data_IF_537123809538
#
_entry.id   IF_537123809538
#
_cell.length_a   1.000
_cell.length_b   1.000
_cell.length_c   1.000
_cell.angle_alpha   90.00
_cell.angle_beta   90.00
_cell.angle_gamma   90.00
#
_symmetry.space_group_name_H-M   'P 1'
#
loop_
_entity.id
_entity.type
_entity.pdbx_description
1 polymer ?
#
# COMPACT_ATOMS: atom_id res chain seq x y z
N UNK A 1 -1.37 8.04 0.24
CA UNK A 1 -1.94 7.68 -1.69
C UNK A 1 -1.68 6.26 -1.31
N UNK A 2 -3.40 5.91 -1.51
CA UNK A 2 -3.05 4.06 -1.70
C UNK A 2 -4.43 3.64 -2.17
N UNK A 3 -4.79 2.16 -1.88
CA UNK A 3 -6.13 1.57 -2.09
C UNK A 3 -6.53 1.31 -0.91
N UNK A 4 -7.89 1.88 -1.03
CA UNK A 4 -8.60 0.72 0.35
C UNK A 4 -9.66 0.21 -0.28
N UNK A 5 -9.68 -1.36 0.57
CA UNK A 5 -10.68 -2.37 -0.41
C UNK A 5 -11.78 -2.65 0.74
N UNK A 6 -13.11 -2.90 0.28
CA UNK A 6 -13.82 -3.79 1.72
C UNK A 6 -13.15 -5.30 1.53
N UNK A 7 -13.28 -5.33 2.85
CA UNK A 7 -12.39 -6.53 3.84
C UNK A 7 -14.16 -7.58 4.43
N UNK A 8 -14.27 -8.30 3.40
CA UNK A 8 -15.61 -9.25 4.01
C UNK A 8 -15.08 -11.02 4.38
N UNK A 9 -15.57 -10.91 5.59
CA UNK A 9 -14.77 -11.49 6.51
C UNK A 9 -16.21 -12.78 6.84
N UNK A 10 -15.51 -14.13 7.07
CA UNK A 10 -16.38 -15.25 7.43
C UNK A 10 -16.19 -14.81 9.29
N UNK A 11 -17.38 -14.75 9.96
CA UNK A 11 -17.44 -14.60 11.19
C UNK A 11 -16.53 -15.75 11.80
N UNK A 12 -16.32 -14.72 13.59
CA UNK A 12 -15.48 -15.74 14.14
C UNK A 12 -14.65 -16.90 13.56
N UNK A 13 -14.72 -17.71 13.58
CA UNK A 13 -13.69 -18.75 13.00
C UNK A 13 -14.45 -19.56 11.50
N UNK A 14 -15.35 -19.06 11.30
CA UNK A 14 -16.29 -20.34 10.28
C UNK A 14 -14.91 -20.03 8.92
N UNK A 15 -15.09 -21.00 8.18
CA UNK A 15 -14.22 -20.79 6.38
C UNK A 15 -15.70 -20.46 5.90
N UNK A 16 -14.92 -19.85 4.73
CA UNK A 16 -15.66 -19.05 3.78
C UNK A 16 -16.76 -20.17 2.77
N UNK A 17 -16.27 -21.22 3.31
CA UNK A 17 -17.36 -22.23 2.33
C UNK A 17 -18.35 -22.93 3.38
N UNK A 18 -18.22 -21.83 4.65
CA UNK A 18 -19.55 -22.55 5.73
C UNK A 18 -20.27 -21.43 6.18
N UNK A 19 -19.81 -20.41 6.34
CA UNK A 19 -20.50 -19.08 6.32
C UNK A 19 -21.81 -18.83 5.33
N UNK A 20 -22.74 -18.54 5.46
CA UNK A 20 -24.01 -17.81 5.04
C UNK A 20 -23.89 -16.03 5.36
N UNK A 21 -23.32 -15.36 5.77
CA UNK A 21 -22.95 -14.13 6.69
C UNK A 21 -21.78 -13.65 6.55
N UNK A 22 -21.32 -12.43 5.92
CA UNK A 22 -20.37 -11.93 6.20
C UNK A 22 -20.23 -11.06 6.71
N UNK A 23 -19.03 -10.75 7.56
CA UNK A 23 -18.77 -9.06 8.54
C UNK A 23 -18.07 -8.50 7.08
N UNK A 24 -18.57 -7.09 6.89
CA UNK A 24 -17.62 -6.14 5.95
C UNK A 24 -17.32 -4.22 7.20
N UNK A 25 -15.90 -4.66 6.91
CA UNK A 25 -15.10 -3.99 7.04
C UNK A 25 -13.99 -2.84 5.88
N UNK A 26 -13.48 -2.17 6.57
CA UNK A 26 -12.44 -1.46 5.24
C UNK A 26 -11.05 -1.32 5.80
N UNK A 27 -10.31 -1.78 4.89
CA UNK A 27 -9.26 -1.90 5.03
C UNK A 27 -8.05 -1.45 3.98
N UNK A 28 -6.81 -0.76 4.20
CA UNK A 28 -6.08 -0.31 3.43
C UNK A 28 -4.74 -0.12 4.34
N UNK A 29 -3.05 -0.42 3.77
CA UNK A 29 -1.95 0.06 4.32
C UNK A 29 -1.92 1.53 4.84
N UNK A 30 -1.85 2.32 3.77
CA UNK A 30 -1.92 3.91 4.02
C UNK A 30 -3.27 4.61 4.87
N UNK A 31 -3.94 3.83 4.44
CA UNK A 31 -5.26 4.24 5.46
C UNK A 31 -5.37 3.69 6.42
N UNK A 32 -4.34 2.67 7.14
CA UNK A 32 -3.98 2.56 8.65
C UNK A 32 -3.28 3.47 9.17
N UNK A 33 -2.42 3.44 8.44
CA UNK A 33 -1.50 4.88 8.51
C UNK A 33 -2.14 6.20 9.15
N UNK A 34 -3.10 6.67 8.16
CA UNK A 34 -3.65 7.68 8.37
C UNK A 34 -4.52 7.51 9.26
N UNK A 35 -5.55 7.05 9.74
CA UNK A 35 -5.75 6.60 10.92
C UNK A 35 -4.98 6.50 11.92
N UNK A 36 -4.16 6.27 12.06
CA UNK A 36 -2.98 6.11 13.81
C UNK A 36 -3.01 6.86 13.60
N UNK A 37 -2.50 8.21 12.67
CA UNK A 37 -1.73 9.34 12.89
C UNK A 37 -2.99 10.26 13.23
N UNK A 38 -4.52 10.14 12.96
CA UNK A 38 -5.53 10.86 13.57
C UNK A 38 -5.69 10.42 14.89
N UNK A 39 -5.92 9.28 14.80
CA UNK A 39 -5.69 8.78 16.53
C UNK A 39 -4.92 8.92 17.53
N UNK A 40 -3.72 9.39 17.22
CA UNK A 40 -2.75 10.28 18.08
C UNK A 40 -2.33 11.98 18.17
N UNK A 41 -3.93 12.37 17.77
CA UNK A 41 -4.01 14.11 17.24
C UNK A 41 -3.61 14.61 16.16
N UNK A 42 -2.89 13.72 15.04
CA UNK A 42 -2.71 14.52 14.55
C UNK A 42 -3.71 14.66 13.10
N UNK A 43 -3.39 15.41 11.68
CA UNK A 43 -4.39 14.70 10.85
C UNK A 43 -3.50 14.61 9.79
N UNK A 44 -4.45 13.86 8.71
CA UNK A 44 -4.96 13.18 7.62
C UNK A 44 -5.18 12.87 6.81
N UNK A 45 -5.13 13.44 5.17
CA UNK A 45 -5.75 13.22 4.27
C UNK A 45 -5.37 12.16 3.61
N UNK A 46 -6.65 11.13 2.98
CA UNK A 46 -6.59 10.03 2.02
C UNK A 46 -6.65 10.46 0.95
N UNK A 47 -5.66 10.08 0.09
CA UNK A 47 -6.07 10.20 -1.38
C UNK A 47 -5.78 9.14 -2.16
N UNK A 48 -7.38 8.26 -3.06
CA UNK A 48 -7.55 7.66 -3.96
C UNK A 48 -7.91 7.79 -4.74
N UNK A 49 -8.92 6.88 -5.28
CA UNK A 49 -9.74 6.84 -6.36
C UNK A 49 -11.19 5.73 -5.81
N UNK A 50 -11.85 5.62 -5.75
CA UNK A 50 -13.47 5.28 -5.46
C UNK A 50 -14.42 5.33 -6.61
N UNK A 51 -15.10 4.08 -7.25
CA UNK A 51 -16.07 4.82 -7.83
C UNK A 51 -17.33 4.94 -7.31
N UNK A 52 -18.49 5.71 -8.33
CA UNK A 52 -19.99 6.25 -7.67
C UNK A 52 -20.74 5.40 -7.01
N UNK A 53 -20.59 4.65 -6.16
CA UNK A 53 -21.85 3.83 -5.76
C UNK A 53 -21.71 3.69 -3.87
N UNK A 54 -22.68 3.07 -3.48
CA UNK A 54 -23.17 2.89 -1.86
C UNK A 54 -22.15 1.99 -1.19
N UNK A 55 -21.72 1.31 -1.47
CA UNK A 55 -20.42 0.47 -0.65
C UNK A 55 -19.15 1.77 -0.68
N UNK A 56 -18.48 1.84 -1.90
CA UNK A 56 -17.77 3.33 -1.65
C UNK A 56 -18.13 4.42 -0.17
N UNK A 57 -19.72 5.08 -1.08
CA UNK A 57 -19.57 5.64 0.10
C UNK A 57 -19.87 5.44 1.68
N UNK A 58 -19.82 4.08 1.63
CA UNK A 58 -19.53 3.25 3.11
C UNK A 58 -17.81 3.12 3.31
N UNK A 59 -17.44 3.18 2.20
CA UNK A 59 -15.82 2.93 2.93
C UNK A 59 -15.88 4.47 3.10
N UNK A 60 -15.99 5.60 2.92
CA UNK A 60 -15.43 7.26 2.82
C UNK A 60 -16.17 7.40 4.31
N UNK A 61 -17.15 7.38 4.65
CA UNK A 61 -18.07 6.84 6.17
C UNK A 61 -16.92 6.32 6.96
N UNK A 62 -16.62 5.26 6.57
CA UNK A 62 -15.63 4.46 7.72
C UNK A 62 -14.32 5.02 8.04
N UNK A 63 -13.59 5.90 6.77
CA UNK A 63 -12.59 6.36 7.09
C UNK A 63 -12.91 7.83 7.75
N UNK A 64 -13.99 8.56 7.11
CA UNK A 64 -14.59 9.53 8.31
C UNK A 64 -14.58 9.48 9.56
N UNK A 65 -14.98 8.42 9.76
CA UNK A 65 -15.01 7.97 11.47
C UNK A 65 -14.17 7.96 12.57
N UNK A 66 -12.80 8.00 11.66
CA UNK A 66 -11.69 8.19 12.26
C UNK A 66 -10.47 9.00 12.09
N UNK A 67 -11.05 9.88 12.13
CA UNK A 67 -11.08 11.26 11.51
C UNK A 67 -10.09 11.96 10.52
N UNK A 68 -10.01 10.98 9.63
CA UNK A 68 -9.47 11.22 7.74
C UNK A 68 -9.91 12.25 6.96
N UNK A 69 -9.69 13.23 6.50
CA UNK A 69 -9.77 13.67 5.41
C UNK A 69 -10.06 13.05 4.13
N UNK A 70 -11.26 13.21 3.76
CA UNK A 70 -11.58 12.59 2.30
C UNK A 70 -11.71 13.17 1.05
N UNK A 71 -11.56 14.77 1.42
CA UNK A 71 -11.56 15.61 0.40
C UNK A 71 -11.28 15.29 -0.96
N UNK A 72 -10.20 14.54 -0.93
CA UNK A 72 -9.41 14.64 -2.04
C UNK A 72 -9.28 12.83 -2.57
N UNK A 73 -10.27 12.38 -2.07
CA UNK A 73 -11.12 11.37 -2.71
C UNK A 73 -11.66 11.21 -4.06
N UNK A 74 -11.23 10.62 -5.40
CA UNK A 74 -11.52 11.11 -6.55
C UNK A 74 -12.44 9.93 -6.47
N UNK A 75 -14.11 10.74 -7.17
CA UNK A 75 -15.20 9.70 -7.32
C UNK A 75 -15.07 9.59 -8.73
N UNK A 76 -14.94 8.40 -9.49
CA UNK A 76 -14.88 7.92 -10.67
C UNK A 76 -16.24 6.92 -11.21
N UNK A 77 -16.01 7.01 -12.43
CA UNK A 77 -17.40 6.49 -13.20
C UNK A 77 -17.27 4.77 -13.70
N UNK A 78 -15.82 5.02 -13.81
CA UNK A 78 -14.86 3.90 -14.19
C UNK A 78 -14.40 2.66 -12.97
N UNK A 79 -13.60 1.42 -13.00
CA UNK A 79 -13.58 0.80 -12.11
C UNK A 79 -13.87 0.22 -10.84
N UNK A 80 -14.13 -0.43 -9.81
CA UNK A 80 -14.78 -0.73 -8.75
C UNK A 80 -13.96 -0.86 -7.61
N UNK A 81 -14.62 -0.81 -6.33
CA UNK A 81 -14.16 -1.16 -5.00
C UNK A 81 -13.00 -2.45 -5.01
N UNK A 82 -11.93 -2.32 -4.53
CA UNK A 82 -11.24 -3.72 -4.70
C UNK A 82 -11.78 -4.46 -3.23
N UNK A 83 -11.77 -5.41 -3.43
CA UNK A 83 -12.41 -6.71 -2.08
C UNK A 83 -11.44 -7.60 -1.88
N UNK A 84 -11.48 -7.77 -0.51
CA UNK A 84 -10.92 -9.12 -0.75
C UNK A 84 -11.58 -9.83 0.53
N UNK A 85 -11.38 -10.93 0.39
CA UNK A 85 -12.43 -12.26 1.01
C UNK A 85 -11.38 -12.60 2.65
N UNK A 86 -11.59 -12.92 4.15
CA UNK A 86 -11.20 -13.42 4.93
C UNK A 86 -11.83 -14.77 5.55
N UNK A 87 -10.69 -15.69 5.74
CA UNK A 87 -10.85 -16.64 6.62
C UNK A 87 -10.52 -16.52 7.60
N UNK A 88 -10.87 -16.23 8.75
CA UNK A 88 -9.72 -15.94 9.97
C UNK A 88 -9.55 -17.44 10.16
N UNK A 89 -7.87 -17.08 10.96
CA UNK A 89 -7.48 -18.28 11.32
C UNK A 89 -8.04 -18.74 12.64
N UNK A 90 -7.17 -20.22 12.80
CA UNK A 90 -8.06 -20.89 13.86
C UNK A 90 -6.29 -21.61 15.02
N UNK A 91 -6.01 -21.87 15.85
CA UNK A 91 -5.31 -22.91 16.39
C UNK A 91 -4.28 -23.06 15.25
N UNK A 92 -3.91 -24.00 14.61
CA UNK A 92 -2.71 -24.51 13.70
C UNK A 92 -3.54 -24.00 12.48
N UNK A 93 -4.62 -23.69 12.08
CA UNK A 93 -5.14 -23.71 10.59
C UNK A 93 -4.56 -22.03 10.42
N UNK A 94 -3.89 -21.62 9.32
CA UNK A 94 -4.00 -20.35 9.00
C UNK A 94 -4.82 -19.53 8.63
N UNK A 95 -4.67 -18.27 8.42
CA UNK A 95 -5.57 -17.38 7.66
C UNK A 95 -5.70 -17.27 6.23
N UNK A 96 -6.80 -17.71 5.75
CA UNK A 96 -6.60 -17.51 3.99
C UNK A 96 -7.12 -16.07 3.85
N UNK A 97 -6.82 -15.47 2.73
CA UNK A 97 -6.85 -14.32 2.24
C UNK A 97 -7.42 -14.74 0.50
N UNK A 98 -8.62 -13.83 -0.29
CA UNK A 98 -8.76 -14.13 -1.42
C UNK A 98 -9.11 -12.63 -1.82
N UNK A 99 -8.33 -12.41 -2.51
CA UNK A 99 -7.98 -11.15 -3.03
C UNK A 99 -8.60 -10.78 -4.88
N UNK A 100 -9.72 -9.90 -4.57
CA UNK A 100 -10.60 -9.64 -6.08
C UNK A 100 -10.85 -8.20 -6.34
N UNK A 101 -9.46 -7.71 -6.55
CA UNK A 101 -9.05 -6.36 -6.52
C UNK A 101 -8.34 -5.70 -8.13
N UNK A 102 -8.43 -6.69 -9.18
CA UNK A 102 -8.25 -6.04 -10.77
C UNK A 102 -9.26 -5.22 -10.62
N UNK A 103 -8.73 -4.45 -11.63
CA UNK A 103 -9.32 -3.34 -12.09
C UNK A 103 -10.40 -2.11 -10.70
N UNK A 104 -9.81 -1.95 -9.67
CA UNK A 104 -9.95 -1.17 -8.98
C UNK A 104 -9.65 0.30 -8.98
N UNK A 105 -10.98 1.12 -9.13
CA UNK A 105 -10.54 2.54 -9.45
C UNK A 105 -9.55 3.57 -9.42
N UNK A 106 -8.69 3.38 -8.41
CA UNK A 106 -7.18 3.35 -7.97
C UNK A 106 -6.26 3.01 -8.71
N UNK A 107 -6.50 1.92 -9.59
CA UNK A 107 -5.49 1.21 -9.94
C UNK A 107 -5.54 1.49 -11.73
N UNK A 108 -6.37 2.07 -12.26
CA UNK A 108 -7.09 2.31 -13.39
C UNK A 108 -6.97 4.07 -13.38
N UNK A 109 -6.72 4.49 -13.01
CA UNK A 109 -7.00 6.11 -12.30
C UNK A 109 -5.80 6.94 -12.84
N UNK A 110 -5.12 7.53 -13.88
CA UNK A 110 -4.01 8.10 -14.50
C UNK A 110 -3.91 9.06 -13.36
N UNK A 111 -1.97 9.90 -13.08
CA UNK A 111 -1.93 10.16 -12.41
C UNK A 111 -1.90 11.92 -12.49
N UNK A 112 -2.74 12.43 -13.48
CA UNK A 112 -3.21 13.64 -14.19
C UNK A 112 -4.57 14.21 -13.60
N UNK A 113 -5.18 12.68 -13.18
CA UNK A 113 -6.44 13.14 -12.78
C UNK A 113 -6.78 13.38 -11.41
N UNK A 114 -5.52 13.60 -10.64
CA UNK A 114 -5.01 14.27 -9.30
C UNK A 114 -4.82 15.58 -9.29
N UNK A 115 -5.57 16.44 -8.22
CA UNK A 115 -5.06 17.79 -8.25
C UNK A 115 -4.01 17.62 -7.19
N UNK A 116 -2.85 17.61 -7.66
CA UNK A 116 -1.56 16.97 -6.76
C UNK A 116 -1.17 18.33 -5.86
N UNK A 117 -1.20 19.85 -6.33
CA UNK A 117 -1.01 21.17 -6.47
C UNK A 117 -2.20 21.21 -4.82
N UNK A 118 -3.39 20.71 -4.75
CA UNK A 118 -4.34 20.90 -3.97
C UNK A 118 -3.94 19.72 -2.71
N UNK A 119 -3.72 18.65 -3.43
CA UNK A 119 -3.53 17.70 -2.49
C UNK A 119 -2.34 18.07 -1.62
N UNK A 120 -1.38 18.80 -1.74
CA UNK A 120 0.02 18.93 -1.11
C UNK A 120 0.06 20.31 -0.50
N UNK A 121 -1.30 21.09 -0.75
CA UNK A 121 -1.04 22.49 0.17
C UNK A 121 -0.94 22.43 1.32
N UNK A 122 0.03 22.91 2.24
CA UNK A 122 -0.07 22.89 3.25
C UNK A 122 -0.15 21.24 3.77
N UNK A 123 0.43 20.07 3.26
CA UNK A 123 0.97 19.08 3.57
C UNK A 123 2.29 19.57 4.21
N UNK A 124 2.71 18.26 4.86
CA UNK A 124 4.11 18.31 5.67
C UNK A 124 4.72 16.64 5.27
N UNK A 125 3.69 15.92 4.78
CA UNK A 125 4.43 14.46 4.44
C UNK A 125 3.39 13.59 3.75
N UNK A 126 4.28 12.86 2.97
CA UNK A 126 3.47 11.95 2.24
C UNK A 126 3.78 10.55 2.56
N UNK A 127 2.72 9.44 3.02
CA UNK A 127 3.16 7.87 3.00
C UNK A 127 2.82 7.52 1.66
N UNK A 128 3.33 6.51 0.91
CA UNK A 128 3.43 5.60 0.39
C UNK A 128 3.41 3.85 0.71
N UNK A 129 3.01 3.10 -0.12
CA UNK A 129 3.11 1.74 -0.08
C UNK A 129 3.04 1.10 -0.98
N UNK A 130 4.37 0.13 -0.93
CA UNK A 130 4.56 -0.74 -2.48
C UNK A 130 3.77 -1.35 -3.13
N UNK A 131 2.61 -1.71 -2.21
CA UNK A 131 1.70 -2.41 -2.71
C UNK A 131 0.74 -1.93 -4.16
N UNK A 132 0.40 -0.49 -3.73
CA UNK A 132 0.04 0.53 -4.49
C UNK A 132 0.84 0.33 -5.87
N UNK A 133 2.28 1.00 -6.38
CA UNK A 133 2.34 0.40 -7.96
C UNK A 133 2.76 -1.02 -8.06
N UNK A 134 2.28 -1.75 -7.19
CA UNK A 134 2.31 -3.32 -7.78
C UNK A 134 1.07 -3.70 -8.36
N UNK A 135 -0.57 -3.01 -8.13
CA UNK A 135 -1.43 -3.38 -8.72
C UNK A 135 -1.32 -3.06 -10.15
N UNK A 136 -1.15 -1.95 -11.02
CA UNK A 136 -0.94 -2.15 -12.35
C UNK A 136 0.28 -0.82 -12.70
N UNK A 137 0.45 -0.85 -14.15
CA UNK A 137 1.12 0.24 -14.77
C UNK A 137 0.62 1.64 -14.32
N UNK A 138 -0.54 2.06 -14.62
CA UNK A 138 -0.73 3.34 -14.08
C UNK A 138 -0.88 3.91 -12.52
N UNK A 139 -1.41 2.75 -11.57
CA UNK A 139 -0.94 2.54 -10.28
C UNK A 139 0.62 2.91 -9.87
N UNK A 140 1.43 2.40 -10.83
CA UNK A 140 2.97 2.56 -10.57
C UNK A 140 3.53 4.19 -10.94
N UNK A 141 2.75 4.52 -12.48
CA UNK A 141 3.23 5.91 -12.47
C UNK A 141 2.26 7.12 -11.84
N UNK A 142 1.27 6.75 -10.93
CA UNK A 142 0.68 7.98 -9.84
C UNK A 142 1.44 7.66 -8.86
N UNK A 143 1.94 6.49 -8.46
CA UNK A 143 2.75 6.56 -7.12
C UNK A 143 3.58 7.30 -7.67
N UNK A 144 4.53 7.33 -8.35
CA UNK A 144 5.98 8.14 -8.76
C UNK A 144 5.34 9.65 -8.93
N UNK A 145 4.91 10.27 -9.59
CA UNK A 145 4.12 11.38 -9.56
C UNK A 145 4.04 11.80 -8.48
N UNK A 146 2.59 11.06 -7.53
CA UNK A 146 2.84 11.42 -6.16
C UNK A 146 4.24 11.90 -5.52
N UNK A 147 5.05 10.84 -5.46
CA UNK A 147 6.30 11.67 -4.53
C UNK A 147 7.37 12.34 -5.65
N UNK A 148 6.96 12.81 -6.67
CA UNK A 148 7.32 13.88 -7.41
C UNK A 148 7.01 14.69 -6.68
N UNK A 149 5.79 15.21 -7.08
CA UNK A 149 4.91 16.10 -6.56
C UNK A 149 4.81 16.58 -5.49
N UNK A 150 4.91 15.68 -4.07
CA UNK A 150 5.21 15.72 -2.98
C UNK A 150 6.79 16.59 -2.61
N UNK A 151 7.48 15.83 -3.45
CA UNK A 151 9.21 16.66 -2.99
C UNK A 151 8.98 17.82 -3.22
N UNK A 152 8.30 18.21 -4.80
CA UNK A 152 8.29 19.50 -4.93
C UNK A 152 7.78 20.44 -4.28
N UNK A 153 6.85 19.98 -3.74
CA UNK A 153 6.12 20.88 -2.40
C UNK A 153 7.00 20.63 -1.01
N UNK A 154 7.68 20.18 -1.16
CA UNK A 154 8.92 20.46 0.27
C UNK A 154 8.02 19.38 1.33
N UNK A 155 7.27 18.34 0.90
CA UNK A 155 7.05 17.25 1.60
C UNK A 155 8.14 16.36 1.96
N UNK A 156 8.51 15.74 3.38
CA UNK A 156 9.06 14.61 3.70
C UNK A 156 8.01 13.32 2.99
N UNK A 157 8.65 12.77 2.30
CA UNK A 157 7.92 11.10 1.69
C UNK A 157 8.78 9.69 2.37
N UNK A 158 7.60 9.39 3.03
CA UNK A 158 7.92 7.76 3.49
C UNK A 158 6.99 6.90 2.76
N UNK A 159 8.15 5.65 2.56
CA UNK A 159 7.25 4.43 1.58
C UNK A 159 7.50 3.06 2.85
N UNK A 160 6.76 2.33 3.27
CA UNK A 160 6.86 1.13 3.20
C UNK A 160 7.06 0.02 1.73
N UNK A 161 7.86 -0.66 1.77
CA UNK A 161 8.29 -1.66 0.73
C UNK A 161 7.23 -2.43 0.76
N UNK A 162 6.73 -3.43 1.69
CA UNK A 162 5.55 -4.09 1.32
C UNK A 162 5.66 -4.96 0.56
N UNK A 163 6.55 -5.86 0.01
CA UNK A 163 6.46 -6.71 -1.20
C UNK A 163 5.44 -7.85 -1.15
N UNK A 164 4.77 -8.19 -2.35
CA UNK A 164 3.63 -8.67 -2.23
C UNK A 164 3.39 -8.79 -3.42
N UNK A 165 4.46 -10.18 -3.33
CA UNK A 165 4.71 -11.40 -5.15
C UNK A 165 3.45 -11.29 -5.95
N UNK A 166 2.49 -11.54 -4.84
CA UNK A 166 1.45 -11.80 -5.78
C UNK A 166 0.99 -10.92 -6.62
N UNK A 167 1.02 -9.75 -5.83
CA UNK A 167 0.29 -8.52 -7.39
C UNK A 167 1.52 -7.81 -8.90
N UNK A 168 2.58 -8.01 -8.16
CA UNK A 168 3.31 -7.62 -9.76
C UNK A 168 3.51 -8.35 -10.97
N UNK A 169 2.43 -8.66 -11.01
CA UNK A 169 1.91 -9.67 -12.66
C UNK A 169 1.73 -8.21 -13.43
N UNK A 170 1.42 -6.97 -13.82
CA UNK A 170 1.09 -6.14 -14.78
C UNK A 170 1.75 -6.06 -16.10
N UNK A 171 3.03 -6.67 -15.87
CA UNK A 171 3.93 -7.04 -16.96
C UNK A 171 4.59 -7.89 -16.82
N UNK A 172 3.69 -9.34 -17.83
CA UNK A 172 3.97 -10.22 -18.03
C UNK A 172 5.49 -11.10 -18.58
N UNK A 173 6.33 -10.25 -19.11
CA UNK A 173 7.52 -10.09 -19.59
C UNK A 173 8.70 -10.32 -18.43
N UNK A 174 8.62 -9.78 -17.14
CA UNK A 174 9.26 -10.02 -16.28
C UNK A 174 8.44 -10.93 -15.09
N UNK A 175 9.45 -11.24 -13.97
CA UNK A 175 9.20 -11.90 -12.34
C UNK A 175 8.58 -10.64 -11.48
N UNK A 176 7.80 -11.15 -10.68
CA UNK A 176 7.18 -10.06 -9.23
C UNK A 176 8.73 -9.53 -9.01
N UNK A 177 9.46 -9.96 -8.56
CA UNK A 177 10.88 -9.49 -8.32
C UNK A 177 11.39 -8.19 -9.14
N UNK A 178 11.81 -8.67 -10.39
CA UNK A 178 12.33 -7.93 -11.64
C UNK A 178 11.20 -6.55 -11.44
N UNK A 179 10.04 -6.88 -11.73
CA UNK A 179 9.02 -5.57 -12.09
C UNK A 179 8.86 -4.77 -10.92
N UNK A 180 9.26 -5.21 -9.15
CA UNK A 180 9.18 -4.95 -8.23
C UNK A 180 10.37 -3.69 -7.98
N UNK A 181 11.50 -4.37 -8.26
CA UNK A 181 13.13 -3.88 -8.46
C UNK A 181 12.99 -2.57 -9.64
N UNK A 182 12.76 -3.23 -10.93
CA UNK A 182 12.92 -2.00 -11.56
C UNK A 182 11.60 -0.77 -11.21
N UNK A 183 10.67 -0.77 -10.96
CA UNK A 183 9.50 0.04 -10.84
C UNK A 183 9.85 1.27 -9.25
N UNK A 184 10.48 0.48 -8.36
CA UNK A 184 10.84 1.04 -6.89
C UNK A 184 12.13 2.17 -7.17
N UNK A 185 13.36 1.40 -8.07
CA UNK A 185 13.83 2.51 -8.21
C UNK A 185 13.96 3.77 -8.82
N UNK A 186 12.83 3.53 -9.93
CA UNK A 186 11.99 4.77 -10.34
C UNK A 186 11.81 5.51 -9.07
N UNK A 187 11.13 5.06 -8.08
CA UNK A 187 10.15 5.34 -6.87
C UNK A 187 11.54 6.17 -5.79
N UNK A 188 12.11 5.35 -5.48
CA UNK A 188 13.16 5.66 -3.75
C UNK A 188 13.65 6.61 -4.06
N UNK A 189 14.34 7.23 -5.62
CA UNK A 189 15.12 8.97 -5.30
C UNK A 189 14.27 10.00 -4.66
N UNK A 190 12.70 9.69 -4.74
CA UNK A 190 12.03 10.98 -3.71
C UNK A 190 11.45 10.60 -2.48
N UNK A 191 12.29 9.56 -2.05
CA UNK A 191 11.73 8.85 -0.84
C UNK A 191 12.94 9.52 0.23
N UNK A 192 12.50 9.92 1.49
CA UNK A 192 13.30 10.24 2.68
C UNK A 192 13.33 9.44 4.01
N UNK A 193 12.15 8.25 3.83
CA UNK A 193 12.12 7.73 4.84
C UNK A 193 11.83 6.04 4.29
N UNK A 194 12.81 4.62 4.19
CA UNK A 194 12.42 3.63 3.59
C UNK A 194 11.85 2.73 4.99
N UNK A 195 10.71 2.48 5.14
CA UNK A 195 10.16 1.42 6.24
C UNK A 195 10.32 -0.45 5.38
N UNK A 196 11.00 -1.12 6.25
CA UNK A 196 11.36 -2.14 4.80
C UNK A 196 11.46 -3.52 6.54
N UNK A 197 11.39 -4.77 5.77
CA UNK A 197 11.83 -6.06 6.21
C UNK A 197 13.45 -6.40 5.55
N UNK A 198 14.18 -7.22 6.21
CA UNK A 198 15.38 -7.83 5.20
C UNK A 198 14.62 -8.34 3.61
N UNK A 199 13.72 -9.47 3.91
CA UNK A 199 13.06 -10.00 2.47
C UNK A 199 12.50 -8.91 1.82
N UNK A 200 11.82 -7.94 2.03
CA UNK A 200 11.80 -6.49 1.25
C UNK A 200 12.69 -5.99 0.50
N UNK A 201 13.76 -6.13 1.22
CA UNK A 201 15.09 -5.01 0.84
C UNK A 201 16.02 -6.19 -0.03
N UNK A 202 15.24 -7.10 -0.05
CA UNK A 202 15.79 -8.42 -0.94
C UNK A 202 15.04 -8.24 -2.18
N UNK A 203 13.80 -8.44 -1.79
CA UNK A 203 12.55 -8.55 -3.06
C UNK A 203 12.11 -7.28 -3.96
N UNK A 204 12.80 -6.46 -3.35
CA UNK A 204 12.86 -4.92 -3.78
C UNK A 204 13.95 -4.30 -4.21
N UNK A 205 14.38 -4.47 -3.63
CA UNK A 205 16.21 -4.01 -3.99
C UNK A 205 17.20 -4.54 -4.42
N UNK A 206 16.76 -6.03 -4.13
CA UNK A 206 18.14 -6.96 -4.24
C UNK A 206 19.09 -6.64 -3.48
N UNK A 207 18.91 -6.37 -2.17
CA UNK A 207 19.73 -5.64 -1.30
C UNK A 207 20.05 -7.17 -0.36
N UNK A 208 21.06 -8.02 0.05
CA UNK A 208 20.74 -9.21 0.99
C UNK A 208 21.58 -8.72 2.27
N UNK A 209 20.98 -9.13 3.30
CA UNK A 209 21.73 -9.10 4.83
C UNK A 209 22.80 -10.28 5.20
N UNK A 210 24.08 -10.51 4.46
CA UNK A 210 24.49 -11.97 3.73
C UNK A 210 23.87 -13.04 3.38
N UNK A 211 24.54 -14.32 4.16
CA UNK A 211 24.11 -15.65 4.25
C UNK A 211 22.86 -15.55 5.23
N UNK A 212 21.78 -15.10 5.45
CA UNK A 212 20.71 -15.38 6.79
C UNK A 212 19.79 -16.41 6.06
N UNK A 213 19.45 -17.63 7.39
CA UNK A 213 18.38 -18.32 6.59
C UNK A 213 16.92 -17.77 7.25
N UNK A 214 16.34 -17.31 7.11
CA UNK A 214 15.24 -16.59 7.42
C UNK A 214 14.36 -17.96 7.70
N UNK A 215 14.28 -18.76 7.16
CA UNK A 215 13.07 -19.96 7.91
C UNK A 215 13.67 -20.61 9.35
N UNK A 216 14.87 -20.37 9.33
CA UNK A 216 15.37 -21.02 10.79
C UNK A 216 14.88 -20.07 11.74
N UNK A 217 14.61 -19.25 12.22
CA UNK A 217 14.30 -18.39 13.00
C UNK A 217 15.50 -17.91 13.75
N UNK A 218 16.44 -17.95 13.03
CA UNK A 218 17.94 -17.55 13.74
C UNK A 218 17.74 -16.04 13.32
N UNK A 219 17.10 -14.88 13.86
CA UNK A 219 17.72 -13.26 13.66
C UNK A 219 18.96 -12.98 13.64
N UNK A 220 19.30 -12.70 13.00
CA UNK A 220 21.13 -12.15 13.33
C UNK A 220 20.93 -10.54 13.64
N UNK A 221 20.43 -9.78 14.56
CA UNK A 221 19.85 -8.54 14.26
C UNK A 221 20.74 -7.33 14.20
N UNK A 222 22.03 -7.82 14.57
CA UNK A 222 23.71 -7.19 14.00
C UNK A 222 23.69 -7.26 12.57
N UNK A 223 23.00 -7.53 11.76
CA UNK A 223 23.10 -7.46 9.99
C UNK A 223 22.19 -6.18 10.05
N UNK A 224 20.85 -6.05 10.50
CA UNK A 224 19.83 -5.12 10.07
C UNK A 224 20.96 -3.88 9.59
N UNK A 225 22.20 -3.46 10.65
CA UNK A 225 22.40 -1.96 10.45
C UNK A 225 23.20 -1.77 8.86
N UNK A 226 23.79 -3.09 8.41
CA UNK A 226 24.37 -3.09 6.98
C UNK A 226 23.37 -2.98 5.93
N UNK A 227 22.09 -3.75 6.41
CA UNK A 227 21.19 -3.47 4.93
C UNK A 227 21.20 -2.17 5.22
N UNK A 228 20.82 -1.26 6.00
CA UNK A 228 19.94 -0.15 6.30
C UNK A 228 21.14 0.90 5.59
N UNK A 229 22.79 0.66 5.93
CA UNK A 229 23.63 0.95 5.17
C UNK A 229 23.55 1.04 3.94
N UNK A 230 23.38 -0.05 3.32
CA UNK A 230 23.74 -0.45 1.44
C UNK A 230 22.06 0.49 1.16
N UNK A 231 20.83 0.23 1.58
CA UNK A 231 19.72 1.05 1.00
C UNK A 231 20.65 2.57 1.12
N UNK A 232 20.70 3.33 1.84
CA UNK A 232 21.19 4.52 2.17
C UNK A 232 22.14 5.08 1.09
N UNK A 233 22.94 4.27 0.96
CA UNK A 233 24.15 4.43 0.31
C UNK A 233 23.80 3.90 -1.45
N UNK A 234 22.63 3.57 -1.77
CA UNK A 234 22.22 3.31 -3.24
C UNK A 234 21.11 4.47 -3.46
N UNK A 235 20.65 5.00 -2.96
CA UNK A 235 19.07 6.02 -2.76
C UNK A 235 19.36 7.43 -1.46
N UNK A 236 20.61 7.88 -1.95
CA UNK A 236 21.09 8.84 -1.15
C UNK A 236 19.93 10.17 -1.04
N UNK A 237 19.53 10.96 -0.45
CA UNK A 237 18.57 11.94 -0.47
C UNK A 237 18.88 12.96 0.46
#
# INVERSE_FOLDING_TARGET
FGEIMARIAAPENLRLRQTRSFDVTYAGAEASVAASICNFGGSARYVTALPKHALAEATMDSVRAVGIDTQFILRTDEGRLGLYFLETGANQRPSNVIYDRADSAVSITPAEAYDWDSIFDGAQWLHLSGITPALSQTAAEATLVAAQQAKAAGCQVSIDLNFRGKLWKWNAAKSSRELAQETMRGILPFIDVVIANEEDCHDVLGIRAGETDVHTGALDTARYPDVARQVVAQFPN
#
